data_IF_262008411560
#
_entry.id   IF_262008411560
#
_cell.length_a   1.000
_cell.length_b   1.000
_cell.length_c   1.000
_cell.angle_alpha   90.00
_cell.angle_beta   90.00
_cell.angle_gamma   90.00
#
_symmetry.space_group_name_H-M   'P 1'
#
loop_
_entity.id
_entity.type
_entity.pdbx_description
1 polymer ?
#
# COMPACT_ATOMS: atom_id res chain seq x y z
N UNK A 1 -12.54 -2.09 -6.99
CA UNK A 1 -11.61 -2.70 -5.46
C UNK A 1 -11.59 -0.84 -4.79
N UNK A 2 -11.60 -1.44 -3.43
CA UNK A 2 -10.85 -0.23 -2.25
C UNK A 2 -9.05 -0.49 -2.40
N UNK A 3 -8.65 0.46 -1.70
CA UNK A 3 -7.36 0.82 -1.72
C UNK A 3 -6.72 -0.56 -0.66
N UNK A 4 -7.80 -0.54 0.03
CA UNK A 4 -7.66 -1.68 1.78
C UNK A 4 -7.89 -3.22 1.07
N UNK A 5 -8.70 -3.62 0.32
CA UNK A 5 -8.94 -5.12 -0.86
C UNK A 5 -7.37 -4.95 -1.74
N UNK A 6 -7.05 -3.97 -2.47
CA UNK A 6 -6.16 -4.65 -3.04
C UNK A 6 -4.84 -4.24 -2.46
N UNK A 7 -4.37 -3.90 -1.20
CA UNK A 7 -3.31 -4.21 -0.31
C UNK A 7 -3.67 -5.68 0.20
N UNK A 8 -5.13 -6.20 0.75
CA UNK A 8 -4.58 -7.39 1.52
C UNK A 8 -4.47 -8.86 0.50
N UNK A 9 -5.26 -8.26 -1.07
CA UNK A 9 -4.75 -9.64 -1.94
C UNK A 9 -3.08 -9.68 -2.26
N UNK A 10 -2.33 -8.30 -1.89
CA UNK A 10 -0.89 -8.47 -2.30
C UNK A 10 -0.57 -9.27 -1.26
N UNK A 11 -0.88 -9.02 0.11
CA UNK A 11 -0.50 -9.48 1.47
C UNK A 11 -1.03 -10.78 1.12
N UNK A 12 -1.97 -11.35 0.67
CA UNK A 12 -2.39 -12.76 0.79
C UNK A 12 -1.43 -13.49 -0.30
N UNK A 13 -1.16 -12.71 -1.37
CA UNK A 13 -0.27 -13.53 -2.63
C UNK A 13 0.89 -13.95 -1.94
N UNK A 14 1.64 -13.04 -0.81
CA UNK A 14 2.81 -12.92 -0.18
C UNK A 14 3.10 -13.87 0.61
N UNK A 15 2.27 -14.29 0.88
CA UNK A 15 1.46 -15.10 2.03
C UNK A 15 2.31 -14.49 3.09
N UNK A 16 1.98 -13.43 3.51
CA UNK A 16 2.58 -12.70 4.87
C UNK A 16 1.32 -12.15 5.89
N UNK A 17 1.70 -12.49 6.95
CA UNK A 17 0.64 -12.32 7.88
C UNK A 17 0.50 -10.86 8.52
N UNK A 18 -0.46 -10.54 9.10
CA UNK A 18 -0.50 -9.45 9.75
C UNK A 18 0.04 -9.06 11.29
N UNK A 19 0.62 -10.00 11.61
CA UNK A 19 1.72 -9.75 12.85
C UNK A 19 3.30 -10.02 12.33
N UNK A 20 3.74 -10.36 10.97
CA UNK A 20 4.60 -9.86 10.62
C UNK A 20 4.76 -8.45 10.07
N UNK A 21 3.55 -8.28 9.24
CA UNK A 21 3.34 -7.10 8.59
C UNK A 21 3.50 -5.78 9.89
N UNK A 22 2.84 -5.89 10.96
CA UNK A 22 2.81 -5.51 12.52
C UNK A 22 4.28 -5.19 13.22
N UNK A 23 5.05 -6.51 13.22
CA UNK A 23 6.56 -6.50 13.59
C UNK A 23 7.45 -5.44 13.13
N UNK A 24 7.16 -5.69 11.11
CA UNK A 24 8.33 -4.73 10.45
C UNK A 24 7.97 -3.23 10.26
N UNK A 25 6.10 -2.77 10.53
CA UNK A 25 5.89 -1.62 10.53
C UNK A 25 5.68 -1.01 12.08
N UNK A 26 6.35 -1.52 12.90
CA UNK A 26 6.19 -0.70 14.17
C UNK A 26 5.01 -0.85 14.65
N UNK A 27 3.78 -1.84 14.51
CA UNK A 27 2.42 -1.53 15.58
C UNK A 27 2.42 -3.33 15.66
N UNK A 28 0.81 -3.12 15.78
CA UNK A 28 0.50 -4.43 16.67
C UNK A 28 -0.08 -5.11 15.22
N UNK A 29 -0.41 -6.67 14.85
CA UNK A 29 -0.91 -7.91 13.72
C UNK A 29 -2.17 -6.92 13.76
N UNK A 30 -3.16 -6.39 15.26
CA UNK A 30 -4.48 -6.44 15.05
C UNK A 30 -4.52 -4.88 14.19
N UNK A 31 -3.61 -3.91 14.91
CA UNK A 31 -3.77 -2.40 13.72
C UNK A 31 -3.82 -2.69 12.47
N UNK A 32 -2.86 -3.47 11.87
CA UNK A 32 -2.39 -3.53 10.30
C UNK A 32 -3.55 -4.33 10.14
N UNK A 33 -4.46 -5.14 10.55
CA UNK A 33 -5.89 -5.84 9.88
C UNK A 33 -6.69 -5.32 10.05
N UNK A 34 -6.77 -4.13 10.78
CA UNK A 34 -8.07 -2.90 10.79
C UNK A 34 -7.79 -2.08 9.29
N UNK A 35 -6.58 -1.99 9.00
CA UNK A 35 -6.43 -1.29 7.79
C UNK A 35 -6.67 -1.59 6.64
N UNK A 36 -6.06 -2.82 6.64
CA UNK A 36 -6.22 -3.73 5.23
C UNK A 36 -7.25 -4.77 5.16
N UNK A 37 -8.34 -5.00 6.36
CA UNK A 37 -9.68 -4.98 6.11
C UNK A 37 -11.05 -4.37 5.91
N UNK A 38 -10.53 -2.83 5.83
CA UNK A 38 -11.27 -1.82 5.80
C UNK A 38 -12.13 -1.13 7.12
N UNK A 39 -11.18 -1.71 8.17
CA UNK A 39 -12.08 -1.33 9.54
C UNK A 39 -11.38 0.01 10.08
N UNK A 40 -10.54 0.51 9.19
CA UNK A 40 -9.98 2.18 9.61
C UNK A 40 -9.35 2.07 8.17
N UNK A 41 -8.82 3.42 7.98
CA UNK A 41 -8.33 4.29 6.82
C UNK A 41 -7.10 3.93 7.32
N UNK A 42 -6.35 3.39 6.21
CA UNK A 42 -5.11 3.49 5.45
C UNK A 42 -4.25 4.82 6.12
N UNK A 43 -3.38 5.11 7.01
CA UNK A 43 -2.95 5.98 7.45
C UNK A 43 -1.49 6.41 6.40
N UNK A 44 -1.18 7.33 5.84
CA UNK A 44 -0.49 7.81 4.82
C UNK A 44 0.92 6.92 5.48
N UNK A 45 1.29 7.09 6.77
CA UNK A 45 2.77 6.65 7.46
C UNK A 45 2.69 5.33 6.51
N UNK A 46 1.58 4.17 6.92
CA UNK A 46 1.75 2.67 6.31
C UNK A 46 1.70 3.12 4.71
N UNK A 47 1.50 3.97 4.24
CA UNK A 47 1.64 3.68 2.74
C UNK A 47 2.99 4.08 2.44
N UNK A 48 3.52 4.82 3.19
CA UNK A 48 5.08 5.16 2.62
C UNK A 48 5.81 4.04 2.93
N UNK A 49 5.52 3.20 4.28
CA UNK A 49 5.84 2.02 4.20
C UNK A 49 5.76 1.10 3.68
N UNK A 50 4.82 0.82 2.94
CA UNK A 50 4.61 0.00 2.20
C UNK A 50 5.46 0.23 0.61
N UNK A 51 5.27 1.21 0.15
CA UNK A 51 6.42 1.80 -1.00
C UNK A 51 8.06 1.41 -1.04
N UNK A 52 8.24 1.91 0.78
CA UNK A 52 9.57 1.30 1.06
C UNK A 52 9.96 -0.19 0.71
N UNK A 53 8.86 -0.84 1.06
CA UNK A 53 9.18 -2.64 1.71
C UNK A 53 9.41 -2.84 0.38
N UNK A 54 8.10 -2.85 0.04
CA UNK A 54 7.10 -3.45 -1.61
C UNK A 54 7.31 -2.43 -2.64
N UNK A 55 8.59 -1.82 -3.11
CA UNK A 55 9.10 -0.96 -4.36
C UNK A 55 8.22 -1.82 -5.45
N UNK A 56 8.09 -2.61 -5.82
CA UNK A 56 7.44 -3.49 -6.71
C UNK A 56 5.72 -3.21 -6.83
N UNK A 57 4.93 -2.35 -5.81
CA UNK A 57 3.95 -1.99 -5.74
C UNK A 57 3.77 -0.66 -7.06
N UNK A 58 3.36 -0.36 -8.27
CA UNK A 58 2.42 0.38 -8.52
C UNK A 58 1.42 1.19 -7.49
N UNK A 59 2.20 2.61 -7.19
CA UNK A 59 0.68 3.42 -6.82
C UNK A 59 -0.51 4.02 -7.25
N UNK A 60 0.05 4.06 -8.84
CA UNK A 60 -0.70 4.48 -9.61
C UNK A 60 -1.75 3.27 -9.58
N UNK A 61 -1.63 1.98 -9.96
CA UNK A 61 -2.58 0.97 -10.35
C UNK A 61 -3.38 0.89 -8.37
N UNK A 62 -2.98 0.71 -7.85
CA UNK A 62 -3.54 0.79 -6.23
C UNK A 62 -4.58 1.99 -6.24
N UNK A 63 -4.30 3.21 -6.43
CA UNK A 63 -5.57 4.36 -6.17
C UNK A 63 -6.31 4.74 -7.13
N UNK A 64 -5.89 3.82 -8.38
CA UNK A 64 -6.59 3.80 -9.78
C UNK A 64 -8.02 3.65 -9.54
N UNK A 65 -9.20 3.96 -9.86
CA UNK A 65 -10.55 2.88 -9.17
C UNK A 65 -11.72 1.83 -10.38
N UNK A 66 -10.63 1.27 -10.36
CA UNK A 66 -10.63 -0.19 -11.12
C UNK A 66 -10.80 -1.31 -10.10
N UNK A 67 -11.23 -2.60 -11.03
CA UNK A 67 -11.31 -3.75 -10.52
C UNK A 67 -9.91 -4.49 -11.21
N UNK A 68 -8.91 -3.64 -10.78
CA UNK A 68 -7.61 -4.32 -11.33
C UNK A 68 -7.13 -4.79 -9.86
N UNK A 69 -6.77 -6.72 -9.98
CA UNK A 69 -6.03 -7.28 -8.76
C UNK A 69 -4.58 -7.43 -9.22
N UNK A 70 -4.28 -6.81 -10.03
CA UNK A 70 -2.61 -6.58 -9.96
C UNK A 70 -2.09 -5.29 -9.91
N UNK A 71 -1.38 -4.76 -8.39
CA UNK A 71 -1.24 -3.81 -8.24
C UNK A 71 0.69 -3.58 -8.23
N UNK A 72 1.09 -4.78 -9.19
CA UNK A 72 2.47 -4.53 -9.67
C UNK A 72 3.03 -4.25 -10.42
N UNK A 73 4.39 -3.73 -10.42
CA UNK A 73 4.54 -3.40 -11.89
C UNK A 73 5.96 -4.30 -11.80
N UNK A 74 6.24 -4.56 -13.20
CA UNK A 74 7.70 -5.18 -13.68
C UNK A 74 8.72 -4.41 -13.94
N UNK A 75 8.88 -3.37 -13.07
CA UNK A 75 9.99 -2.78 -13.23
C UNK A 75 10.28 -2.45 -11.82
N UNK A 76 11.59 -2.91 -11.21
CA UNK A 76 11.95 -2.76 -10.14
C UNK A 76 12.27 -1.29 -10.11
N UNK A 77 11.41 -0.33 -9.60
CA UNK A 77 12.13 1.12 -9.04
C UNK A 77 12.10 1.56 -7.63
N UNK A 78 13.98 1.53 -7.38
CA UNK A 78 14.03 1.85 -6.39
C UNK A 78 13.84 3.40 -5.82
N UNK A 79 12.70 3.85 -5.57
CA UNK A 79 12.17 5.53 -5.47
C UNK A 79 13.03 5.78 -4.23
N UNK A 80 13.42 6.93 -4.49
CA UNK A 80 14.24 7.20 -2.89
C UNK A 80 12.53 8.01 -2.30
N UNK A 81 13.07 8.29 -0.39
CA UNK A 81 11.65 9.29 -0.06
C UNK A 81 11.40 10.10 -0.41
N UNK A 82 11.95 11.21 -1.03
CA UNK A 82 11.25 12.73 -1.34
C UNK A 82 10.39 11.95 -2.88
N UNK A 83 11.16 11.40 -3.61
CA UNK A 83 10.49 10.57 -4.81
C UNK A 83 9.01 10.36 -4.78
N UNK A 84 9.58 9.16 -3.56
CA UNK A 84 7.83 8.12 -2.95
C UNK A 84 6.54 9.33 -2.46
N UNK A 85 7.07 10.78 -1.72
CA UNK A 85 6.34 11.79 -1.34
C UNK A 85 5.93 12.23 -2.37
N UNK A 86 6.33 12.83 -3.61
CA UNK A 86 6.00 13.46 -4.68
C UNK A 86 4.88 12.32 -5.31
N UNK A 87 5.46 11.49 -5.39
CA UNK A 87 4.36 10.57 -6.45
C UNK A 87 3.10 10.18 -5.78
N UNK A 88 3.45 10.18 -3.87
CA UNK A 88 1.87 9.93 -3.38
C UNK A 88 1.35 11.18 -3.73
N UNK A 89 1.92 12.73 -3.11
CA UNK A 89 1.18 13.69 -3.27
C UNK A 89 0.34 14.21 -4.41
N UNK A 90 1.19 13.53 -5.67
CA UNK A 90 0.97 13.49 -6.85
C UNK A 90 -0.45 13.01 -7.34
N UNK A 91 -0.83 11.84 -6.69
CA UNK A 91 -1.60 10.80 -6.93
C UNK A 91 -3.06 11.43 -5.88
N UNK A 92 -2.79 11.97 -4.62
CA UNK A 92 -3.46 11.98 -3.68
C UNK A 92 -4.40 13.17 -4.46
N UNK A 93 -3.31 14.17 -4.80
CA UNK A 93 -4.44 15.50 -5.65
C UNK A 93 -5.10 15.22 -7.24
N UNK A 94 -4.59 13.64 -7.29
CA UNK A 94 -5.49 13.50 -8.73
C UNK A 94 -6.65 12.64 -8.86
N UNK A 95 -7.00 11.96 -7.26
CA UNK A 95 -8.05 11.09 -6.96
C UNK A 95 -9.01 11.86 -5.53
N UNK A 96 -8.54 12.73 -5.07
CA UNK A 96 -9.21 13.37 -4.24
C UNK A 96 -9.78 14.54 -4.46
N UNK A 97 -10.12 14.98 -5.81
CA UNK A 97 -11.62 16.14 -6.06
C UNK A 97 -12.73 15.80 -5.90
#
# INVERSE_FOLDING_TARGET
MTISEKIKLFFIQKKVTYDEIGKLYGSSGQTVGNYVNGRREIPTDFLFWLKKNYPEIDFNKLFEENDSHHIVTDKNNIANKDEIKKEIDKILDQFLK
#
